data_IF_015843961603
#
_entry.id   IF_015843961603
#
_cell.length_a   1.000
_cell.length_b   1.000
_cell.length_c   1.000
_cell.angle_alpha   90.00
_cell.angle_beta   90.00
_cell.angle_gamma   90.00
#
_symmetry.space_group_name_H-M   'P 1'
#
loop_
_entity.id
_entity.type
_entity.pdbx_description
1 polymer ?
#
# COMPACT_ATOMS: atom_id res chain seq x y z
N UNK A 1 -29.58 24.18 -37.86
CA UNK A 1 -29.50 22.30 -37.13
C UNK A 1 -28.07 22.34 -36.06
N UNK A 2 -28.14 23.24 -35.24
CA UNK A 2 -27.09 22.61 -33.73
C UNK A 2 -27.46 22.13 -33.04
N UNK A 3 -28.99 21.50 -32.71
CA UNK A 3 -29.34 20.74 -31.27
C UNK A 3 -29.23 19.13 -32.20
N UNK A 4 -29.35 18.56 -32.81
CA UNK A 4 -28.90 17.33 -33.16
C UNK A 4 -27.35 17.01 -32.99
N UNK A 5 -26.49 18.04 -33.32
CA UNK A 5 -25.23 17.66 -33.24
C UNK A 5 -24.83 17.94 -31.88
N UNK A 6 -24.96 18.66 -30.88
CA UNK A 6 -24.82 19.27 -29.68
C UNK A 6 -25.78 17.77 -28.86
N UNK A 7 -26.75 17.13 -29.01
CA UNK A 7 -26.72 15.99 -28.62
C UNK A 7 -26.15 14.71 -29.10
N UNK A 8 -25.66 14.83 -30.07
CA UNK A 8 -25.05 13.64 -29.73
C UNK A 8 -23.33 13.32 -29.30
N UNK A 9 -23.43 14.51 -29.55
CA UNK A 9 -21.93 15.36 -28.55
C UNK A 9 -22.29 14.73 -27.49
N UNK A 10 -23.23 15.01 -26.38
CA UNK A 10 -23.69 14.61 -25.03
C UNK A 10 -23.53 13.33 -25.13
N UNK A 11 -24.46 12.21 -25.86
CA UNK A 11 -24.25 11.08 -25.75
C UNK A 11 -23.31 10.49 -25.83
N UNK A 12 -22.38 10.99 -26.63
CA UNK A 12 -20.56 10.62 -26.81
C UNK A 12 -20.22 10.58 -25.34
N UNK A 13 -19.88 11.83 -24.74
CA UNK A 13 -19.46 12.15 -23.68
C UNK A 13 -20.50 11.40 -22.28
N UNK A 14 -21.71 10.89 -22.34
CA UNK A 14 -22.02 9.98 -21.14
C UNK A 14 -21.86 8.92 -21.62
N UNK A 15 -21.03 7.90 -22.71
CA UNK A 15 -20.74 6.98 -23.26
C UNK A 15 -19.30 6.88 -22.31
N UNK A 16 -18.48 7.71 -23.11
CA UNK A 16 -16.91 7.76 -22.43
C UNK A 16 -16.97 7.88 -21.37
N UNK A 17 -17.92 8.28 -20.31
CA UNK A 17 -18.31 8.53 -18.73
C UNK A 17 -18.14 7.15 -17.86
N UNK A 18 -19.56 6.62 -18.75
CA UNK A 18 -20.27 5.69 -18.14
C UNK A 18 -18.91 4.74 -18.44
N UNK A 19 -18.02 4.08 -19.72
CA UNK A 19 -16.94 3.41 -19.99
C UNK A 19 -15.83 3.61 -18.86
N UNK A 20 -15.23 4.76 -18.65
CA UNK A 20 -14.45 5.35 -17.22
C UNK A 20 -15.04 5.05 -16.19
N UNK A 21 -16.31 5.14 -15.95
CA UNK A 21 -16.51 4.53 -14.21
C UNK A 21 -16.47 3.04 -14.60
N UNK A 22 -17.09 2.16 -15.24
CA UNK A 22 -16.96 0.92 -15.08
C UNK A 22 -15.37 0.51 -15.02
N UNK A 23 -14.41 0.91 -16.11
CA UNK A 23 -13.28 0.58 -16.00
C UNK A 23 -12.54 0.56 -14.42
N UNK A 24 -12.75 1.86 -14.15
CA UNK A 24 -12.74 2.18 -13.10
C UNK A 24 -13.09 1.31 -11.70
N UNK A 25 -14.28 0.83 -11.49
CA UNK A 25 -14.65 -0.06 -10.60
C UNK A 25 -14.03 -1.39 -10.64
N UNK A 26 -14.34 -1.54 -12.32
CA UNK A 26 -13.24 -2.94 -12.25
C UNK A 26 -12.02 -3.22 -12.19
N UNK A 27 -11.09 -2.08 -11.95
CA UNK A 27 -9.43 -1.98 -11.43
C UNK A 27 -9.52 -1.82 -10.36
N UNK A 28 -10.25 -1.61 -9.58
CA UNK A 28 -10.67 -1.17 -8.20
C UNK A 28 -10.91 -2.72 -7.56
N UNK A 29 -11.72 -3.05 -7.87
CA UNK A 29 -12.29 -5.07 -7.51
C UNK A 29 -11.62 -5.71 -7.45
N UNK A 30 -10.40 -5.37 -8.73
CA UNK A 30 -9.94 -6.92 -9.49
C UNK A 30 -8.46 -7.05 -9.03
N UNK A 31 -8.65 -7.86 -7.70
CA UNK A 31 -6.81 -7.88 -7.38
C UNK A 31 -6.28 -9.02 -8.56
N UNK A 32 -5.26 -8.40 -8.69
CA UNK A 32 -3.86 -9.15 -9.89
C UNK A 32 -3.16 -10.22 -9.24
N UNK A 33 -3.17 -9.83 -7.72
CA UNK A 33 -2.09 -10.42 -6.51
C UNK A 33 -2.75 -10.43 -5.56
N UNK A 34 -2.70 -10.95 -4.35
CA UNK A 34 -2.70 -11.28 -3.22
C UNK A 34 -1.49 -11.12 -2.33
N UNK A 35 -0.87 -10.73 -1.39
CA UNK A 35 -0.01 -11.28 -0.42
C UNK A 35 0.47 -10.44 0.33
N UNK A 36 1.47 -10.58 1.31
CA UNK A 36 1.63 -10.25 2.45
C UNK A 36 2.84 -9.85 2.18
N UNK A 37 3.30 -8.40 2.84
CA UNK A 37 4.56 -8.27 3.37
C UNK A 37 4.64 -8.05 4.73
N UNK A 38 6.26 -7.93 5.58
CA UNK A 38 6.33 -7.85 7.24
C UNK A 38 7.84 -7.02 6.83
N UNK A 39 7.67 -5.58 7.86
CA UNK A 39 8.54 -4.42 7.59
C UNK A 39 8.24 -3.77 8.86
N UNK A 40 9.30 -2.28 9.31
CA UNK A 40 9.20 -1.66 9.77
C UNK A 40 8.21 -0.63 9.31
N UNK A 41 7.07 0.15 9.76
CA UNK A 41 6.51 1.55 9.48
C UNK A 41 7.17 2.53 9.65
N UNK A 42 8.11 3.13 8.47
CA UNK A 42 8.23 4.01 8.70
C UNK A 42 7.50 5.57 8.51
N UNK A 43 6.43 5.44 7.08
CA UNK A 43 6.26 6.93 6.98
C UNK A 43 4.82 6.32 6.52
N UNK A 44 3.59 7.77 7.02
CA UNK A 44 1.75 6.79 6.87
C UNK A 44 1.40 8.20 6.50
N UNK A 45 1.21 8.56 5.73
CA UNK A 45 0.33 10.24 5.58
C UNK A 45 -0.57 10.43 5.22
N UNK A 46 -1.70 11.22 5.24
CA UNK A 46 -2.92 11.12 4.62
C UNK A 46 -2.55 12.64 3.48
N UNK A 47 -2.00 12.09 2.28
CA UNK A 47 -1.89 13.11 0.76
C UNK A 47 -2.08 13.48 -0.07
N UNK A 48 -2.81 13.97 -1.30
CA UNK A 48 -2.85 14.24 -2.17
C UNK A 48 -3.77 15.82 -2.49
N UNK A 49 -4.34 16.72 -3.49
CA UNK A 49 -4.41 17.84 -3.78
C UNK A 49 -5.89 18.23 -3.82
N UNK A 50 -6.70 16.78 -4.52
CA UNK A 50 -8.22 16.99 -4.33
C UNK A 50 -8.82 15.91 -4.34
N UNK A 51 -7.98 14.96 -4.49
CA UNK A 51 -8.48 13.31 -3.13
C UNK A 51 -7.47 13.16 -2.40
N UNK A 52 -7.63 13.00 -1.18
CA UNK A 52 -6.45 12.91 -0.31
C UNK A 52 -6.53 11.09 0.03
N UNK A 53 -5.91 10.25 -0.18
CA UNK A 53 -5.61 8.94 -0.02
C UNK A 53 -4.77 8.67 1.42
N UNK A 54 -4.85 7.96 2.24
CA UNK A 54 -3.95 6.95 2.99
C UNK A 54 -2.22 6.69 2.30
N UNK A 55 -1.12 6.95 2.24
CA UNK A 55 -0.33 6.58 1.39
C UNK A 55 1.03 6.38 2.91
N UNK A 56 1.33 4.68 2.84
CA UNK A 56 2.29 4.27 3.31
C UNK A 56 3.44 3.74 3.31
N UNK A 57 4.95 3.72 3.80
CA UNK A 57 5.96 2.97 3.28
C UNK A 57 6.40 2.21 4.57
N UNK A 58 6.66 0.90 4.13
CA UNK A 58 7.67 0.10 5.28
C UNK A 58 9.25 -0.27 4.30
N UNK A 59 9.92 -0.09 5.82
CA UNK A 59 11.28 -0.89 5.37
C UNK A 59 11.19 -2.21 5.68
N UNK A 60 11.63 -3.24 4.18
CA UNK A 60 11.67 -4.32 4.51
C UNK A 60 13.37 -5.05 4.74
N UNK A 61 13.69 -5.66 6.27
CA UNK A 61 14.97 -5.66 6.18
C UNK A 61 15.25 -7.35 5.86
N UNK A 62 15.86 -7.82 5.05
CA UNK A 62 16.30 -8.85 4.49
C UNK A 62 17.63 -9.43 5.08
N UNK A 63 18.75 -8.57 5.08
CA UNK A 63 19.97 -8.55 5.52
C UNK A 63 20.38 -7.87 6.47
N UNK A 64 20.90 -7.57 7.76
CA UNK A 64 21.85 -6.55 8.23
C UNK A 64 22.97 -6.06 7.54
N UNK A 65 22.83 -4.65 7.23
CA UNK A 65 23.89 -3.99 6.50
C UNK A 65 23.56 -3.47 5.23
N UNK A 66 22.13 -4.28 4.98
CA UNK A 66 21.93 -4.33 3.31
C UNK A 66 21.01 -3.03 3.06
N UNK A 67 20.97 -1.84 2.38
CA UNK A 67 19.60 -0.77 2.55
C UNK A 67 18.15 -1.37 2.25
N UNK A 68 17.35 -1.30 2.48
CA UNK A 68 16.16 -1.71 2.96
C UNK A 68 15.27 -1.57 2.23
N UNK A 69 14.55 -2.07 1.40
CA UNK A 69 14.01 -2.12 0.46
C UNK A 69 12.47 -1.32 0.58
N UNK A 70 12.31 -0.10 0.39
CA UNK A 70 11.00 0.37 0.53
C UNK A 70 9.80 0.22 -0.26
N UNK A 71 8.68 -0.48 0.02
CA UNK A 71 7.45 -0.69 0.01
C UNK A 71 6.14 0.23 0.30
N UNK A 72 6.33 0.67 -0.71
CA UNK A 72 4.91 1.65 -0.34
C UNK A 72 3.50 1.04 -0.88
N UNK A 73 2.66 1.52 -0.50
CA UNK A 73 1.21 1.17 -0.44
C UNK A 73 0.62 2.25 -0.13
N UNK A 74 -1.06 1.85 -0.36
CA UNK A 74 -2.23 3.08 -0.52
C UNK A 74 -3.19 2.27 0.58
N UNK A 75 -3.97 2.80 1.35
CA UNK A 75 -4.95 2.25 2.05
C UNK A 75 -6.09 3.39 1.98
N UNK A 76 -6.98 2.57 1.38
CA UNK A 76 -8.48 3.13 1.19
C UNK A 76 -9.67 2.84 2.34
N UNK A 77 -9.69 1.63 3.45
CA UNK A 77 -10.29 1.28 4.22
C UNK A 77 -10.00 2.35 5.68
N UNK A 78 -10.72 3.45 5.74
CA UNK A 78 -10.56 3.85 6.85
C UNK A 78 -10.67 3.30 8.44
N UNK A 79 -11.17 2.07 8.37
CA UNK A 79 -11.08 1.48 9.67
C UNK A 79 -9.16 0.76 9.82
N UNK A 80 -8.71 0.84 8.97
CA UNK A 80 -7.39 0.03 8.91
C UNK A 80 -6.24 1.19 9.52
N UNK A 81 -7.27 2.25 9.32
CA UNK A 81 -6.02 4.03 10.08
C UNK A 81 -5.34 3.97 10.77
N UNK A 82 -6.01 3.73 12.36
CA UNK A 82 -5.72 3.98 13.47
C UNK A 82 -4.55 3.15 13.49
N UNK A 83 -5.00 1.48 13.32
CA UNK A 83 -4.27 0.35 13.28
C UNK A 83 -2.68 1.07 13.10
N UNK A 84 -2.51 1.27 11.87
CA UNK A 84 -1.31 1.32 11.29
C UNK A 84 -0.24 3.33 11.73
N UNK A 85 -1.73 4.05 12.45
CA UNK A 85 -1.21 5.07 13.02
C UNK A 85 -0.64 4.57 14.36
N UNK A 86 -1.33 3.88 15.32
CA UNK A 86 -0.50 3.11 16.49
C UNK A 86 0.57 2.25 16.04
N UNK A 87 0.69 2.00 14.83
CA UNK A 87 2.15 0.77 14.73
C UNK A 87 3.09 1.84 13.75
N UNK A 88 2.69 2.98 14.00
CA UNK A 88 4.46 3.90 13.50
C UNK A 88 5.45 3.30 14.13
N UNK A 89 6.87 3.32 13.31
CA UNK A 89 7.82 3.04 14.45
C UNK A 89 7.98 1.36 14.67
N UNK A 90 7.06 0.80 14.42
CA UNK A 90 7.11 -0.51 14.89
C UNK A 90 7.09 -1.74 13.55
N UNK A 91 7.78 -2.99 13.48
CA UNK A 91 7.49 -3.82 12.81
C UNK A 91 6.24 -3.82 12.84
N UNK A 92 5.61 -4.41 11.28
CA UNK A 92 3.69 -4.13 11.25
C UNK A 92 3.78 -5.30 10.13
N UNK A 93 3.12 -6.58 9.86
CA UNK A 93 2.89 -7.32 8.83
C UNK A 93 1.53 -6.73 7.75
N UNK A 94 1.62 -6.67 6.65
CA UNK A 94 0.71 -5.65 6.03
C UNK A 94 -0.08 -6.91 4.90
N UNK A 95 -1.22 -7.31 4.88
CA UNK A 95 -1.69 -8.06 3.82
C UNK A 95 -2.43 -7.28 2.79
N UNK A 96 -1.97 -6.94 1.94
CA UNK A 96 -2.13 -6.35 0.39
C UNK A 96 -2.75 -7.16 -0.67
N UNK A 97 -3.68 -6.35 -1.63
CA UNK A 97 -4.37 -6.62 -2.87
C UNK A 97 -3.73 -5.70 -4.16
N UNK A 98 -2.68 -6.43 -5.14
CA UNK A 98 -2.29 -5.47 -5.80
C UNK A 98 -3.14 -5.61 -7.01
N UNK A 99 -4.05 -3.95 -7.28
CA UNK A 99 -4.66 -4.11 -8.42
C UNK A 99 -3.62 -3.27 -9.78
N UNK A 100 -3.95 -3.52 -10.88
CA UNK A 100 -3.23 -3.04 -11.59
C UNK A 100 -4.02 -1.79 -12.91
N UNK A 101 -3.46 -0.91 -12.91
CA UNK A 101 -3.70 -0.06 -14.18
C UNK A 101 -5.23 0.87 -13.40
N UNK A 102 -4.64 1.34 -12.11
CA UNK A 102 -5.54 2.35 -11.57
C UNK A 102 -5.53 3.99 -11.82
N UNK A 103 -6.60 4.10 -12.74
CA UNK A 103 -6.71 5.20 -13.70
C UNK A 103 -6.08 6.28 -13.20
N UNK A 104 -6.00 7.02 -12.35
CA UNK A 104 -5.94 8.00 -11.61
C UNK A 104 -5.35 7.74 -9.99
N UNK A 105 -4.27 9.11 -9.59
CA UNK A 105 -4.05 9.39 -8.18
C UNK A 105 -5.78 9.44 -7.02
N UNK A 106 -6.59 9.45 -7.53
CA UNK A 106 -7.31 10.38 -6.56
C UNK A 106 -7.60 9.11 -6.36
N UNK A 107 -7.94 7.41 -6.43
CA UNK A 107 -7.69 6.12 -5.95
C UNK A 107 -6.52 5.38 -4.77
N UNK A 108 -5.56 6.06 -5.58
CA UNK A 108 -4.35 5.71 -4.86
C UNK A 108 -3.27 5.76 -5.54
N UNK A 109 -2.08 6.32 -5.19
CA UNK A 109 -0.63 6.31 -5.40
C UNK A 109 -0.16 5.24 -5.93
N UNK A 110 -0.48 4.02 -5.49
CA UNK A 110 0.28 2.74 -5.78
C UNK A 110 -0.93 1.61 -5.63
N UNK A 111 0.12 1.13 -6.64
CA UNK A 111 -0.76 -0.37 -7.00
C UNK A 111 -1.38 -1.51 -6.01
N UNK A 112 -0.72 -1.07 -4.84
CA UNK A 112 -0.51 -1.97 -3.25
C UNK A 112 -2.08 -1.21 -2.49
N UNK A 113 -2.78 -2.24 -2.31
CA UNK A 113 -4.10 -1.74 -1.41
C UNK A 113 -3.86 -2.31 -0.05
N UNK A 114 -3.94 -1.73 0.69
CA UNK A 114 -3.89 -2.60 2.26
C UNK A 114 -4.69 -2.87 2.85
N UNK A 115 -5.23 -4.20 3.00
CA UNK A 115 -6.73 -4.34 3.75
C UNK A 115 -6.19 -4.37 5.23
N UNK A 116 -4.91 -5.07 5.26
CA UNK A 116 -5.05 -5.82 6.90
C UNK A 116 -3.70 -5.23 7.46
N UNK A 117 -3.73 -4.92 8.70
CA UNK A 117 -2.51 -4.82 9.56
C UNK A 117 -2.34 -5.61 10.66
N UNK A 118 -1.27 -6.60 10.76
CA UNK A 118 -1.25 -7.36 12.12
C UNK A 118 0.19 -6.58 12.79
N UNK A 119 0.25 -6.58 14.42
CA UNK A 119 1.51 -6.14 14.73
C UNK A 119 2.38 -7.08 14.69
N UNK A 120 3.87 -7.07 14.19
CA UNK A 120 4.93 -7.88 14.19
C UNK A 120 5.18 -7.69 15.96
N UNK A 121 6.22 -8.60 16.40
CA UNK A 121 6.42 -8.79 17.70
C UNK A 121 7.38 -7.57 17.38
N UNK A 122 7.85 -6.97 18.73
CA UNK A 122 8.04 -5.26 18.75
C UNK A 122 9.96 -5.75 18.93
N UNK A 123 10.03 -6.79 18.86
CA UNK A 123 11.81 -7.20 18.46
C UNK A 123 11.82 -8.23 18.02
N UNK A 124 12.26 -7.95 16.58
CA UNK A 124 13.25 -8.94 15.89
C UNK A 124 14.45 -9.54 16.01
N UNK A 125 14.80 -10.31 17.28
CA UNK A 125 15.80 -11.19 17.87
C UNK A 125 16.70 -9.80 18.02
N UNK A 126 17.03 -8.95 19.73
CA UNK A 126 17.66 -8.76 20.22
C UNK A 126 19.25 -9.94 20.25
N UNK A 127 20.56 -10.04 19.31
CA UNK A 127 21.23 -10.57 19.71
C UNK A 127 21.30 -11.22 20.94
N UNK A 128 21.36 -10.65 22.07
CA UNK A 128 21.37 -10.88 23.22
C UNK A 128 20.14 -12.14 23.91
N UNK A 129 19.22 -12.13 23.21
CA UNK A 129 18.17 -13.28 23.16
C UNK A 129 18.32 -14.50 22.30
N UNK A 130 18.80 -14.41 21.61
CA UNK A 130 19.06 -16.22 20.79
C UNK A 130 20.00 -16.90 21.52
N UNK A 131 18.79 -18.10 22.17
CA UNK A 131 20.01 -19.04 22.57
C UNK A 131 20.27 -19.42 21.84
N UNK A 132 22.15 -19.48 22.63
CA UNK A 132 22.93 -20.28 22.47
C UNK A 132 24.16 -20.07 21.00
N UNK A 133 24.50 -18.79 20.75
CA UNK A 133 25.42 -18.96 19.55
C UNK A 133 26.46 -19.36 20.53
N UNK A 134 27.82 -20.34 20.06
CA UNK A 134 28.57 -20.37 20.85
C UNK A 134 29.50 -19.12 20.49
N UNK A 135 30.12 -18.70 21.74
CA UNK A 135 30.88 -17.49 22.12
C UNK A 135 32.29 -17.96 21.19
N UNK A 136 32.45 -16.70 20.23
CA UNK A 136 34.08 -17.08 19.69
C UNK A 136 35.21 -17.12 19.97
N UNK A 137 35.54 -18.41 20.44
CA UNK A 137 36.68 -17.88 21.35
C UNK A 137 37.75 -17.18 20.44
N UNK A 138 38.86 -16.20 21.82
CA UNK A 138 39.58 -15.12 20.53
C UNK A 138 40.62 -16.10 19.96
N UNK A 139 41.08 -15.47 18.55
CA UNK A 139 42.02 -15.93 18.33
C UNK A 139 43.40 -16.03 18.79
N UNK A 140 44.23 -17.03 18.68
CA UNK A 140 45.62 -16.46 19.30
C UNK A 140 46.43 -16.79 18.21
#
# INVERSE_FOLDING_TARGET
>A
MPKRTSAILLILIAIVAVLAAGYTWFTLTWSYSEGERAGYLQKFSKRGWLCKTWEGEILLSSMPGAIPERFVFTVRDETVVPALLASMGKRVQLTYDQHKGVPTTCFGETEYFVSKVAGGPDNPLSPSQAPGLPEQAPAQ
#
